data_IF_242581528208
#
_entry.id   IF_242581528208
#
_cell.length_a   1.000
_cell.length_b   1.000
_cell.length_c   1.000
_cell.angle_alpha   90.00
_cell.angle_beta   90.00
_cell.angle_gamma   90.00
#
_symmetry.space_group_name_H-M   'P 1'
#
loop_
_entity.id
_entity.type
_entity.pdbx_description
1 polymer ?
#
# COMPACT_ATOMS: atom_id res chain seq x y z
N UNK A 1 -13.71 13.77 -12.74
CA UNK A 1 -14.33 12.92 -11.63
C UNK A 1 -13.84 12.84 -10.61
N UNK A 2 -14.65 12.76 -9.01
CA UNK A 2 -14.10 12.77 -7.99
C UNK A 2 -13.12 10.95 -7.76
N UNK A 3 -12.05 10.80 -7.75
CA UNK A 3 -11.61 9.49 -6.84
C UNK A 3 -12.28 8.73 -6.34
N UNK A 4 -12.88 7.41 -6.58
CA UNK A 4 -13.68 6.68 -5.35
C UNK A 4 -13.21 5.04 -5.40
N UNK A 5 -12.55 4.32 -4.07
CA UNK A 5 -12.53 3.54 -3.67
C UNK A 5 -13.18 2.35 -2.98
N UNK A 6 -12.92 0.95 -3.35
CA UNK A 6 -13.31 0.46 -2.89
C UNK A 6 -12.79 -0.13 -1.38
N UNK A 7 -14.05 0.48 -0.21
CA UNK A 7 -13.83 -0.08 0.88
C UNK A 7 -13.93 -1.16 1.67
N UNK A 8 -12.87 -1.91 2.18
CA UNK A 8 -13.88 -3.07 2.45
C UNK A 8 -14.25 -3.30 3.89
N UNK A 9 -14.24 -2.07 4.87
CA UNK A 9 -14.79 -2.47 5.97
C UNK A 9 -16.66 -2.03 5.36
N UNK A 10 -16.70 -1.62 4.81
CA UNK A 10 -18.09 -0.97 4.41
C UNK A 10 -18.75 -2.03 2.98
N UNK A 11 -17.37 -2.41 2.12
CA UNK A 11 -17.85 -3.24 1.28
C UNK A 11 -18.54 -2.48 0.16
N UNK A 12 -18.14 -0.89 0.03
CA UNK A 12 -18.28 -0.44 -0.90
C UNK A 12 -17.74 0.28 -2.01
N UNK A 13 -18.14 0.95 -2.99
CA UNK A 13 -17.30 1.85 -3.45
C UNK A 13 -17.77 3.53 -2.93
N UNK A 14 -16.77 4.40 -2.32
CA UNK A 14 -16.95 5.81 -1.98
C UNK A 14 -16.63 6.04 -2.33
N UNK A 15 -16.43 7.63 -2.17
CA UNK A 15 -15.67 8.53 -3.01
C UNK A 15 -14.59 9.17 -1.80
N UNK A 16 -12.83 8.80 -2.06
CA UNK A 16 -12.46 9.24 -1.62
C UNK A 16 -11.80 11.04 -1.34
N UNK A 17 -11.61 11.02 0.00
CA UNK A 17 -11.48 12.27 0.90
C UNK A 17 -10.69 12.02 1.78
N UNK A 18 -9.33 13.15 1.34
CA UNK A 18 -8.81 12.39 2.36
C UNK A 18 -8.88 13.62 3.77
N UNK A 19 -8.47 13.11 4.81
CA UNK A 19 -8.38 13.70 5.72
C UNK A 19 -7.95 15.02 6.60
N UNK A 20 -6.65 15.68 5.94
CA UNK A 20 -6.33 16.81 6.33
C UNK A 20 -5.91 16.82 4.86
N UNK A 21 -6.63 17.61 3.81
CA UNK A 21 -6.08 18.38 2.35
C UNK A 21 -4.86 19.41 2.17
N UNK A 22 -4.32 19.46 1.48
CA UNK A 22 -3.96 18.54 0.36
C UNK A 22 -3.27 17.10 0.71
N UNK A 23 -2.71 16.91 2.29
CA UNK A 23 -2.16 15.92 2.33
C UNK A 23 -3.05 14.54 2.48
N UNK A 24 -2.51 13.01 2.23
CA UNK A 24 -2.67 11.99 1.95
C UNK A 24 -1.53 11.19 2.45
N UNK A 25 -2.26 10.26 3.75
CA UNK A 25 -1.04 9.17 4.14
C UNK A 25 -1.47 8.23 4.00
N UNK A 26 -0.93 7.35 2.94
CA UNK A 26 -0.87 5.88 2.68
C UNK A 26 -0.07 4.46 3.17
N UNK A 27 -0.50 3.57 4.03
CA UNK A 27 0.47 2.64 4.83
C UNK A 27 -0.30 1.47 3.98
N UNK A 28 0.86 0.63 3.31
CA UNK A 28 0.92 -0.52 2.65
C UNK A 28 1.66 -1.75 3.49
N UNK A 29 1.15 -2.79 3.73
CA UNK A 29 2.23 -3.93 4.01
C UNK A 29 3.50 -4.27 3.55
N UNK A 30 4.23 -4.24 3.64
CA UNK A 30 5.45 -4.86 3.05
C UNK A 30 5.41 -6.15 3.25
N UNK A 31 6.62 -6.37 2.84
CA UNK A 31 7.46 -7.38 2.53
C UNK A 31 7.67 -8.80 4.12
N UNK A 32 7.94 -9.86 4.12
CA UNK A 32 8.32 -10.70 5.30
C UNK A 32 9.75 -10.69 4.30
N UNK A 33 10.94 -10.50 4.67
CA UNK A 33 12.15 -11.21 4.22
C UNK A 33 12.71 -11.86 4.68
N UNK A 34 11.87 -13.04 4.02
CA UNK A 34 12.29 -14.80 4.47
C UNK A 34 13.26 -15.13 2.96
N UNK A 35 12.47 -14.57 1.58
CA UNK A 35 12.88 -15.13 0.75
C UNK A 35 12.76 -14.01 -0.40
N UNK A 36 13.14 -14.32 -1.72
CA UNK A 36 13.03 -13.31 -3.16
C UNK A 36 11.37 -13.47 -3.39
N UNK A 37 11.17 -12.12 -3.71
CA UNK A 37 9.74 -11.67 -3.83
C UNK A 37 9.26 -12.77 -5.48
N UNK A 38 8.46 -12.57 -4.98
CA UNK A 38 7.13 -13.53 -6.38
C UNK A 38 6.61 -12.64 -7.05
N UNK A 39 6.18 -13.24 -8.37
CA UNK A 39 5.11 -12.03 -9.13
C UNK A 39 3.54 -11.69 -8.19
N UNK A 40 3.40 -12.96 -7.27
CA UNK A 40 2.16 -12.20 -6.56
C UNK A 40 2.41 -11.03 -5.60
N UNK A 41 3.74 -10.43 -4.74
CA UNK A 41 4.29 -9.53 -3.78
C UNK A 41 4.45 -8.45 -5.12
N UNK A 42 4.79 -8.38 -6.37
CA UNK A 42 4.99 -7.71 -7.43
C UNK A 42 3.24 -6.82 -7.72
N UNK A 43 2.70 -7.66 -8.25
CA UNK A 43 1.29 -7.43 -8.28
C UNK A 43 0.45 -6.57 -7.23
N UNK A 44 0.85 -6.71 -6.34
CA UNK A 44 0.54 -6.11 -4.87
C UNK A 44 0.99 -4.10 -4.98
N UNK A 45 2.57 -4.44 -5.18
CA UNK A 45 3.36 -3.61 -5.06
C UNK A 45 3.35 -2.56 -6.46
N UNK A 46 2.91 -2.64 -7.28
CA UNK A 46 2.52 -1.85 -8.46
C UNK A 46 0.89 -1.30 -8.32
N UNK A 47 -0.32 -2.05 -8.08
CA UNK A 47 -1.14 -1.84 -7.66
C UNK A 47 -0.98 -0.43 -6.32
N UNK A 48 -0.07 -0.37 -5.30
CA UNK A 48 0.34 0.58 -5.17
C UNK A 48 1.11 1.60 -5.28
N UNK A 49 1.98 1.14 -6.04
CA UNK A 49 2.56 2.62 -6.75
C UNK A 49 1.71 3.47 -7.78
N UNK A 50 1.06 2.43 -8.58
CA UNK A 50 -0.37 3.09 -9.15
C UNK A 50 -1.42 4.02 -8.86
N UNK A 51 -1.32 3.80 -7.65
CA UNK A 51 -2.88 4.48 -6.65
C UNK A 51 -1.62 5.70 -5.98
N UNK A 52 -0.44 5.53 -5.55
CA UNK A 52 0.33 6.92 -5.15
C UNK A 52 0.12 7.38 -6.31
N UNK A 53 0.81 7.34 -7.56
CA UNK A 53 0.87 7.54 -8.54
C UNK A 53 -0.52 8.64 -8.90
N UNK A 54 -1.14 8.02 -8.95
CA UNK A 54 -2.92 8.62 -9.72
C UNK A 54 -3.00 9.67 -8.19
N UNK A 55 -2.84 9.44 -7.04
CA UNK A 55 -2.78 10.52 -5.81
C UNK A 55 -2.13 12.15 -6.38
N UNK A 56 -0.73 11.48 -6.33
CA UNK A 56 0.02 12.50 -6.72
C UNK A 56 -0.36 12.85 -7.94
N UNK A 57 -0.63 12.68 -8.87
CA UNK A 57 -1.04 13.16 -10.69
C UNK A 57 -2.47 14.07 -9.73
N UNK A 58 -3.39 13.42 -9.62
CA UNK A 58 -4.38 14.70 -8.74
C UNK A 58 -4.41 15.56 -7.78
N UNK A 59 -2.71 15.81 -7.68
CA UNK A 59 -2.14 17.52 -6.58
C UNK A 59 -2.12 17.06 -5.14
N UNK A 60 -2.46 15.73 -5.24
CA UNK A 60 -2.08 15.46 -3.84
C UNK A 60 -0.77 15.55 -3.08
N UNK A 61 -0.31 15.77 -2.01
CA UNK A 61 1.01 15.77 -1.26
C UNK A 61 0.71 14.47 -1.03
N UNK A 62 1.57 13.21 -1.06
CA UNK A 62 1.16 11.85 -0.82
C UNK A 62 2.27 11.20 0.24
N UNK A 63 2.20 11.08 1.34
CA UNK A 63 2.84 10.44 2.50
C UNK A 63 2.51 9.13 2.00
N UNK A 64 3.53 8.13 1.61
CA UNK A 64 3.23 6.52 1.39
C UNK A 64 4.47 5.82 2.64
N UNK A 65 4.09 5.19 3.31
CA UNK A 65 5.04 4.34 4.20
C UNK A 65 4.69 2.91 3.78
N UNK A 66 5.68 2.19 3.78
CA UNK A 66 5.90 0.32 3.50
C UNK A 66 6.58 -0.09 4.62
N UNK A 67 5.88 -1.13 5.17
CA UNK A 67 7.26 -1.67 6.48
C UNK A 67 7.71 -2.85 5.33
N UNK A 68 9.03 -3.03 6.26
CA UNK A 68 9.90 -4.03 6.14
C UNK A 68 9.86 -5.17 7.38
N UNK A 69 9.14 -6.49 7.15
CA UNK A 69 9.09 -7.33 8.27
C UNK A 69 10.09 -8.24 8.38
N UNK A 70 11.43 -8.20 9.23
CA UNK A 70 12.92 -8.59 9.42
C UNK A 70 12.46 -9.70 10.14
N UNK A 71 11.47 -9.94 11.11
CA UNK A 71 11.34 -10.39 12.16
C UNK A 71 10.05 -11.16 12.39
N UNK A 72 10.35 -12.40 11.33
CA UNK A 72 8.88 -13.39 11.60
C UNK A 72 9.49 -14.95 11.69
N UNK A 73 8.60 -15.96 11.81
CA UNK A 73 8.82 -16.75 11.86
C UNK A 73 9.66 -17.93 10.86
N UNK A 74 8.89 -17.31 9.46
CA UNK A 74 9.77 -17.90 8.40
C UNK A 74 11.26 -17.23 8.12
N UNK A 75 11.40 -16.21 8.72
CA UNK A 75 12.81 -15.64 8.68
C UNK A 75 13.71 -16.32 9.77
N UNK A 76 13.31 -16.63 10.88
CA UNK A 76 14.27 -17.55 11.70
C UNK A 76 13.94 -18.83 10.90
N UNK A 77 13.36 -19.67 10.92
CA UNK A 77 13.56 -20.86 9.92
C UNK A 77 14.54 -20.74 9.18
N UNK A 78 14.45 -19.90 7.91
CA UNK A 78 15.05 -19.58 6.43
C UNK A 78 16.89 -19.52 7.39
N UNK A 79 17.16 -18.88 8.41
CA UNK A 79 18.17 -18.73 8.69
C UNK A 79 19.15 -20.38 9.68
N UNK A 80 18.06 -21.02 9.92
CA UNK A 80 18.50 -22.31 10.80
C UNK A 80 18.90 -23.42 9.41
#
# INVERSE_FOLDING_TARGET
MTLALYNTLSRRVEPFTPLAPPRVTVYTCGPTVWNYAHLGNFRTFLFEDLLRRYLVYSGYDVFHIMNLTDVDDRTIKAAA
#
